data_IF_750747794396
#
_entry.id   IF_750747794396
#
_cell.length_a   1.000
_cell.length_b   1.000
_cell.length_c   1.000
_cell.angle_alpha   90.00
_cell.angle_beta   90.00
_cell.angle_gamma   90.00
#
_symmetry.space_group_name_H-M   'P 1'
#
loop_
_entity.id
_entity.type
_entity.pdbx_description
1 polymer ?
#
# COMPACT_ATOMS: atom_id res chain seq x y z
N UNK A 1 36.58 22.87 -11.37
CA UNK A 1 35.96 21.90 -11.07
C UNK A 1 35.03 21.39 -9.87
N UNK A 2 35.35 22.27 -8.57
CA UNK A 2 34.33 22.38 -7.39
C UNK A 2 33.33 22.36 -7.52
N UNK A 3 32.99 23.61 -7.78
CA UNK A 3 31.86 24.23 -8.11
C UNK A 3 30.78 23.41 -8.98
N UNK A 4 31.35 22.53 -10.15
CA UNK A 4 30.63 20.81 -10.87
C UNK A 4 30.05 20.36 -10.07
N UNK A 5 31.01 19.63 -9.54
CA UNK A 5 31.04 18.69 -8.38
C UNK A 5 29.97 19.10 -7.36
N UNK A 6 29.69 20.17 -6.48
CA UNK A 6 28.96 20.75 -5.99
C UNK A 6 27.62 21.04 -6.05
N UNK A 7 27.44 20.95 -7.86
CA UNK A 7 26.07 20.93 -8.36
C UNK A 7 25.79 19.61 -8.93
N UNK A 8 26.51 18.55 -9.77
CA UNK A 8 26.12 17.39 -9.72
C UNK A 8 25.52 16.52 -8.04
N UNK A 9 26.24 16.80 -7.57
CA UNK A 9 25.88 16.26 -6.17
C UNK A 9 24.29 17.44 -5.31
N UNK A 10 24.23 18.31 -5.94
CA UNK A 10 23.17 18.70 -5.47
C UNK A 10 21.89 18.43 -6.36
N UNK A 11 22.25 17.87 -7.83
CA UNK A 11 21.47 17.06 -8.48
C UNK A 11 20.84 15.68 -8.18
N UNK A 12 22.00 15.03 -8.14
CA UNK A 12 21.95 13.37 -7.26
C UNK A 12 20.86 13.45 -6.10
N UNK A 13 21.20 14.37 -5.30
CA UNK A 13 20.41 14.82 -3.89
C UNK A 13 19.15 15.00 -3.65
N UNK A 14 18.63 15.77 -4.87
CA UNK A 14 17.24 16.56 -5.52
C UNK A 14 16.63 15.12 -6.16
N UNK A 15 17.34 14.40 -6.86
CA UNK A 15 16.70 12.86 -7.77
C UNK A 15 16.16 12.33 -6.47
N UNK A 16 17.35 12.11 -5.25
CA UNK A 16 16.86 11.10 -4.67
C UNK A 16 16.24 11.71 -3.64
N UNK A 17 16.01 12.64 -3.47
CA UNK A 17 14.76 13.07 -2.21
C UNK A 17 13.69 12.86 -2.80
N UNK A 18 13.23 11.72 -2.49
CA UNK A 18 12.31 10.58 -2.33
C UNK A 18 11.11 11.75 -1.08
N UNK A 19 10.36 12.59 -1.62
CA UNK A 19 9.64 13.55 -1.34
C UNK A 19 8.70 12.23 -0.51
N UNK A 20 8.38 11.58 0.93
CA UNK A 20 7.45 11.02 1.16
C UNK A 20 6.14 11.21 0.87
N UNK A 21 5.71 10.55 0.33
CA UNK A 21 4.09 11.03 -0.25
C UNK A 21 3.27 11.02 0.76
N UNK A 22 2.75 12.29 0.92
CA UNK A 22 1.72 12.14 2.22
C UNK A 22 0.28 10.91 2.23
N UNK A 23 0.64 10.52 3.32
CA UNK A 23 -0.33 9.15 3.67
C UNK A 23 -1.86 9.10 2.67
N UNK A 24 -1.64 8.09 1.85
CA UNK A 24 -2.73 7.81 1.32
C UNK A 24 -4.59 7.99 2.17
N UNK A 25 -5.10 8.54 1.91
CA UNK A 25 -6.41 8.64 2.45
C UNK A 25 -7.28 8.17 1.65
N UNK A 26 -7.97 6.79 2.21
CA UNK A 26 -9.01 6.43 1.47
C UNK A 26 -10.25 7.28 1.53
N UNK A 27 -11.44 7.47 0.56
CA UNK A 27 -12.77 7.51 0.65
C UNK A 27 -13.91 6.43 1.63
N UNK A 28 -14.89 7.42 2.15
CA UNK A 28 -15.22 6.11 3.04
C UNK A 28 -15.75 4.74 2.33
N UNK A 29 -16.10 4.77 1.22
CA UNK A 29 -16.26 3.61 0.14
C UNK A 29 -15.40 2.73 0.02
N UNK A 30 -14.07 3.41 0.14
CA UNK A 30 -12.79 2.80 -0.16
C UNK A 30 -12.61 1.93 0.97
N UNK A 31 -12.53 2.94 2.09
CA UNK A 31 -12.49 2.40 3.13
C UNK A 31 -13.25 0.89 3.45
N UNK A 32 -14.31 1.50 3.66
CA UNK A 32 -15.10 0.25 3.94
C UNK A 32 -14.73 -1.06 2.80
N UNK A 33 -14.38 -0.93 1.47
CA UNK A 33 -13.96 -2.07 0.53
C UNK A 33 -12.08 -2.61 1.24
N UNK A 34 -11.74 -1.32 1.68
CA UNK A 34 -10.18 -2.41 1.93
C UNK A 34 -10.71 -2.98 3.54
N UNK A 35 -11.24 -2.92 4.18
CA UNK A 35 -11.58 -3.34 5.70
C UNK A 35 -12.02 -4.44 5.39
N UNK A 36 -12.87 -4.81 4.21
CA UNK A 36 -13.31 -6.20 4.33
C UNK A 36 -12.25 -7.25 4.01
N UNK A 37 -11.14 -6.95 3.20
CA UNK A 37 -10.25 -7.39 2.87
C UNK A 37 -9.24 -7.59 3.99
N UNK A 38 -8.69 -6.69 4.47
CA UNK A 38 -8.27 -6.65 5.15
C UNK A 38 -8.15 -7.68 6.54
N UNK A 39 -9.76 -7.54 7.17
CA UNK A 39 -10.07 -8.72 7.93
C UNK A 39 -10.21 -10.29 7.53
N UNK A 40 -10.42 -10.51 6.17
CA UNK A 40 -9.92 -11.25 6.21
C UNK A 40 -8.30 -12.11 6.02
N UNK A 41 -7.28 -11.27 5.54
CA UNK A 41 -6.42 -11.02 5.86
C UNK A 41 -5.96 -11.46 7.47
N UNK A 42 -6.63 -11.09 8.41
CA UNK A 42 -6.44 -10.89 9.92
C UNK A 42 -7.01 -11.96 10.33
N UNK A 43 -8.71 -12.50 9.77
CA UNK A 43 -9.09 -13.85 10.26
C UNK A 43 -8.50 -15.22 9.69
N UNK A 44 -7.00 -15.13 9.02
CA UNK A 44 -7.00 -16.29 8.42
C UNK A 44 -5.17 -16.18 9.02
N UNK A 45 -4.70 -15.42 9.90
CA UNK A 45 -3.55 -14.99 10.80
C UNK A 45 -2.33 -14.53 9.49
N UNK A 46 -2.92 -13.37 8.64
CA UNK A 46 -1.62 -13.14 7.24
C UNK A 46 -1.18 -11.76 7.43
N UNK A 47 -1.70 -11.35 8.80
CA UNK A 47 -1.16 -9.94 8.90
C UNK A 47 0.26 -9.73 8.25
N UNK A 48 1.21 -10.81 9.34
CA UNK A 48 2.29 -10.76 9.37
C UNK A 48 2.96 -10.82 7.60
N UNK A 49 2.79 -11.96 7.27
CA UNK A 49 3.14 -12.28 5.70
C UNK A 49 2.65 -10.99 4.63
N UNK A 50 1.57 -10.25 5.01
CA UNK A 50 1.13 -9.21 4.18
C UNK A 50 1.76 -8.36 4.45
N UNK A 51 1.92 -7.93 5.39
CA UNK A 51 3.10 -6.89 5.82
C UNK A 51 4.32 -6.79 5.50
N UNK A 52 4.95 -7.87 5.07
CA UNK A 52 6.46 -8.41 4.73
C UNK A 52 6.25 -8.22 3.18
N UNK A 53 5.36 -8.68 2.44
CA UNK A 53 5.36 -8.36 1.15
C UNK A 53 4.80 -7.16 0.44
N UNK A 54 3.80 -6.25 1.21
CA UNK A 54 3.37 -5.15 0.92
C UNK A 54 4.80 -4.23 0.94
N UNK A 55 5.56 -4.34 2.20
CA UNK A 55 6.64 -3.91 2.10
C UNK A 55 8.29 -4.02 1.32
N UNK A 56 8.63 -5.41 1.15
CA UNK A 56 9.19 -5.29 -0.46
C UNK A 56 8.36 -5.02 -1.51
N UNK A 57 7.25 -4.75 -1.86
CA UNK A 57 6.98 -3.93 -3.16
C UNK A 57 7.20 -2.49 -3.30
N UNK A 58 6.67 -1.77 -2.46
CA UNK A 58 7.05 -0.66 -1.48
C UNK A 58 8.15 0.15 -2.98
N UNK A 59 9.14 -0.10 -3.10
CA UNK A 59 10.08 0.34 -4.23
C UNK A 59 9.34 0.64 -5.83
N UNK A 60 8.68 -0.39 -6.05
CA UNK A 60 8.15 -0.95 -7.35
C UNK A 60 6.66 -0.07 -8.11
N UNK A 61 7.12 0.61 -9.12
CA UNK A 61 6.07 1.56 -9.67
C UNK A 61 5.08 1.34 -10.26
N UNK A 62 5.21 -0.23 -10.07
CA UNK A 62 3.83 -1.26 -10.61
C UNK A 62 2.88 -2.14 -9.31
N UNK A 63 2.84 -1.29 -8.19
CA UNK A 63 2.59 -2.10 -6.71
C UNK A 63 1.29 -2.49 -6.80
N UNK A 64 0.39 -1.96 -7.75
CA UNK A 64 -0.85 -2.29 -8.25
C UNK A 64 -1.04 -3.57 -8.79
N UNK A 65 -0.70 -4.12 -9.82
CA UNK A 65 -1.22 -5.38 -10.46
C UNK A 65 -0.74 -6.34 -9.55
N UNK A 66 0.77 -6.40 -8.50
CA UNK A 66 1.50 -7.57 -7.92
C UNK A 66 0.81 -7.49 -6.63
N UNK A 67 0.07 -6.21 -6.21
CA UNK A 67 -0.65 -6.77 -4.82
C UNK A 67 -1.88 -7.45 -5.04
N UNK A 68 -2.35 -6.81 -6.56
CA UNK A 68 -3.70 -7.74 -6.75
C UNK A 68 -3.64 -9.14 -6.72
N UNK A 69 -2.48 -9.51 -7.22
CA UNK A 69 -2.12 -11.20 -7.46
C UNK A 69 -2.27 -11.71 -5.84
N UNK A 70 -1.86 -10.99 -4.93
CA UNK A 70 -1.74 -11.39 -3.53
C UNK A 70 -2.79 -11.30 -2.96
N UNK A 71 -3.64 -10.37 -3.00
CA UNK A 71 -5.08 -9.95 -2.28
C UNK A 71 -5.87 -10.87 -2.91
N UNK A 72 -6.03 -11.00 -4.27
CA UNK A 72 -7.01 -12.53 -4.99
C UNK A 72 -7.29 -13.38 -4.24
N UNK A 73 -6.93 -14.31 -3.09
CA UNK A 73 -7.18 -15.25 -2.31
C UNK A 73 -8.23 -14.48 -0.95
N UNK A 74 -7.95 -13.36 -0.95
CA UNK A 74 -8.98 -12.72 -0.11
C UNK A 74 -9.97 -11.55 -0.70
N UNK A 75 -10.23 -11.34 -1.69
CA UNK A 75 -10.80 -10.50 -2.35
C UNK A 75 -12.06 -11.07 -3.00
N UNK A 76 -12.77 -12.89 -2.13
CA UNK A 76 -13.70 -13.35 -2.50
C UNK A 76 -14.62 -12.81 -1.38
N UNK A 77 -14.56 -12.22 -0.77
CA UNK A 77 -15.44 -10.82 -0.21
C UNK A 77 -16.09 -9.86 -0.96
N UNK A 78 -15.58 -9.32 -1.72
CA UNK A 78 -15.99 -8.43 -2.90
C UNK A 78 -17.26 -8.89 -4.14
N UNK A 79 -18.21 -8.55 -3.52
CA UNK A 79 -19.71 -9.38 -4.49
C UNK A 79 -19.39 -8.41 -5.74
N UNK A 80 -19.02 -7.48 -5.52
CA UNK A 80 -19.21 -6.03 -6.56
C UNK A 80 -18.21 -6.01 -7.71
N UNK A 81 -17.81 -5.44 -8.77
CA UNK A 81 -16.74 -5.11 -9.95
C UNK A 81 -16.27 -3.95 -9.43
N UNK A 82 -17.14 -2.94 -8.86
CA UNK A 82 -16.87 -1.97 -8.41
C UNK A 82 -16.20 -1.82 -7.29
N UNK A 83 -16.32 -2.39 -6.28
CA UNK A 83 -15.46 -3.14 -5.07
C UNK A 83 -13.79 -2.98 -5.20
N UNK A 84 -13.53 -4.34 -6.68
CA UNK A 84 -12.59 -4.72 -6.87
C UNK A 84 -11.87 -3.69 -7.27
N UNK A 85 -12.13 -2.71 -8.51
CA UNK A 85 -12.08 -1.63 -8.87
C UNK A 85 -11.63 -0.34 -7.82
N UNK A 86 -12.03 -0.18 -7.21
CA UNK A 86 -12.01 0.71 -6.19
C UNK A 86 -10.55 0.07 -5.07
N UNK A 87 -10.15 -1.36 -4.62
CA UNK A 87 -9.67 -1.66 -4.30
C UNK A 87 -7.75 -1.78 -5.01
N UNK A 88 -8.19 -1.44 -5.78
CA UNK A 88 -7.31 -1.42 -7.46
C UNK A 88 -6.51 -0.17 -7.70
N UNK A 89 -7.46 0.83 -7.22
CA UNK A 89 -7.58 2.14 -7.21
C UNK A 89 -6.79 2.50 -6.26
N UNK A 90 -7.29 2.03 -4.96
CA UNK A 90 -6.39 2.74 -4.01
C UNK A 90 -5.02 2.66 -3.64
N UNK A 91 -4.78 1.23 -4.10
CA UNK A 91 -3.33 0.36 -4.58
C UNK A 91 -2.26 1.55 -4.96
N UNK A 92 -2.68 1.90 -6.33
CA UNK A 92 -1.99 3.03 -6.82
C UNK A 92 -1.86 4.11 -6.64
N UNK A 93 -2.82 4.70 -5.24
CA UNK A 93 -2.00 5.52 -4.30
C UNK A 93 -0.67 5.40 -3.86
N UNK A 94 0.11 6.82 -3.47
CA UNK A 94 1.32 7.05 -3.09
C UNK A 94 1.23 6.87 -1.33
N UNK A 95 1.73 5.66 -0.72
CA UNK A 95 1.24 5.58 0.44
C UNK A 95 0.22 4.97 1.34
N UNK A 96 -0.50 3.82 -0.07
CA UNK A 96 -1.54 2.89 0.19
C UNK A 96 -0.88 1.76 1.10
N UNK A 97 0.47 1.53 0.81
CA UNK A 97 0.97 0.38 1.62
C UNK A 97 0.87 0.79 3.20
N UNK A 98 1.51 2.04 3.58
CA UNK A 98 1.94 2.79 4.49
C UNK A 98 0.27 2.33 5.61
N UNK A 99 -0.42 2.93 4.71
CA UNK A 99 -2.03 2.85 5.74
C UNK A 99 -2.78 1.63 5.34
N UNK A 100 -2.29 -0.06 4.14
CA UNK A 100 -3.16 -1.20 4.38
C UNK A 100 -2.24 -2.07 5.72
N UNK A 101 -0.34 -1.54 6.19
CA UNK A 101 0.24 -2.13 7.35
C UNK A 101 -0.83 -1.43 7.91
N UNK A 102 -0.74 -0.12 8.51
CA UNK A 102 -0.94 0.63 9.69
C UNK A 102 -2.28 -0.07 9.39
N UNK A 103 -3.79 -0.10 8.71
CA UNK A 103 -4.77 -0.66 8.85
C UNK A 103 -4.86 -2.00 8.97
N UNK A 104 -3.91 -3.12 9.07
CA UNK A 104 -3.97 -4.18 9.14
C UNK A 104 -3.65 -4.49 10.80
N UNK A 105 -2.63 -3.68 11.27
CA UNK A 105 -2.38 -3.98 12.70
C UNK A 105 -3.38 -3.36 13.56
N UNK A 106 -4.22 -2.56 13.46
CA UNK A 106 -5.15 -2.34 14.14
C UNK A 106 -6.02 -3.04 13.89
N UNK A 107 -6.82 -3.35 13.12
CA UNK A 107 -7.70 -4.79 12.73
C UNK A 107 -7.21 -5.87 13.45
N UNK A 108 -5.86 -6.41 13.78
CA UNK A 108 -5.36 -7.68 14.45
C UNK A 108 -5.11 -7.39 15.52
N UNK A 109 -5.14 -6.01 16.38
CA UNK A 109 -5.17 -5.78 17.52
C UNK A 109 -6.68 -5.31 18.28
N UNK A 110 -7.34 -5.08 17.36
CA UNK A 110 -8.93 -5.87 17.88
C UNK A 110 -9.46 -6.69 18.11
N UNK A 111 -9.00 -7.30 17.01
CA UNK A 111 -8.94 -9.10 17.27
C UNK A 111 -8.67 -10.07 18.01
N UNK A 112 -7.79 -9.55 18.64
CA UNK A 112 -6.92 -10.42 19.78
C UNK A 112 -7.61 -10.17 21.48
#
# INVERSE_FOLDING_TARGET
MEAELKRWRAILAHAFAVEKPGPAKPTDEEAAVIDRVLREVVRRRMTTPASIFLESVRPMTYLGSQAMHFFGPFMSVLVEPTAYRRFSDFLEKRGAVDYLVSRMDELERASS
#
